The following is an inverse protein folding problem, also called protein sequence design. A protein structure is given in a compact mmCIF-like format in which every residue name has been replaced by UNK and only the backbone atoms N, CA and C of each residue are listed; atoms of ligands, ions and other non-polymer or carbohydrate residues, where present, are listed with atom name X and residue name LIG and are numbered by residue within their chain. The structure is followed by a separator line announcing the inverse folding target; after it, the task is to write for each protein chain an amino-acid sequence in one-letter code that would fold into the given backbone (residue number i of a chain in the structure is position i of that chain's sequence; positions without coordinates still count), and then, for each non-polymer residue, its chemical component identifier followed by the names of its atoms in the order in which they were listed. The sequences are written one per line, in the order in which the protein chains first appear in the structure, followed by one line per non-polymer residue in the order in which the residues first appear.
data_IF_769339375608
#
_entry.id   IF_769339375608
#
_cell.length_a   1.000
_cell.length_b   1.000
_cell.length_c   1.000
_cell.angle_alpha   90.00
_cell.angle_beta   90.00
_cell.angle_gamma   90.00
#
_symmetry.space_group_name_H-M   'P 1'
#
loop_
_entity.id
_entity.type
_entity.pdbx_description
1 polymer ?
#
# COMPACT_ATOMS: atom_id res chain seq x y z
N UNK A 1 19.98 7.56 -8.59
CA UNK A 1 19.41 7.23 -9.91
C UNK A 1 18.07 7.56 -9.35
N UNK A 2 17.21 8.24 -10.07
CA UNK A 2 15.87 9.06 -10.39
C UNK A 2 14.78 7.86 -9.91
N UNK A 3 13.93 7.08 -8.78
CA UNK A 3 12.71 6.70 -9.30
C UNK A 3 11.79 7.43 -9.08
N UNK A 4 10.87 7.29 -9.73
CA UNK A 4 9.58 7.63 -10.09
C UNK A 4 7.98 7.20 -10.43
N UNK A 5 7.12 7.73 -9.99
CA UNK A 5 5.57 6.96 -9.91
C UNK A 5 4.80 7.91 -10.77
N UNK A 6 4.36 7.46 -11.97
CA UNK A 6 3.34 8.00 -13.08
C UNK A 6 1.89 6.94 -12.94
N UNK A 7 0.90 8.18 -12.33
CA UNK A 7 -0.24 7.29 -12.43
C UNK A 7 -0.96 7.30 -13.61
N UNK A 8 -1.92 6.19 -13.72
CA UNK A 8 -2.39 5.72 -14.67
C UNK A 8 -3.77 5.98 -14.60
N UNK A 9 -4.62 6.53 -15.91
CA UNK A 9 -5.96 6.35 -15.53
C UNK A 9 -6.41 5.19 -16.51
N UNK A 10 -6.87 4.69 -15.84
CA UNK A 10 -7.24 2.83 -16.15
C UNK A 10 -8.98 2.48 -15.34
N UNK A 11 -9.20 1.71 -14.76
CA UNK A 11 -10.54 1.32 -14.63
C UNK A 11 -9.96 0.27 -13.35
N UNK A 12 -10.26 0.72 -12.35
CA UNK A 12 -10.13 -0.36 -11.44
C UNK A 12 -9.73 -1.85 -11.46
N UNK A 13 -8.98 -2.16 -10.88
CA UNK A 13 -9.08 -3.80 -11.35
C UNK A 13 -9.83 -4.70 -10.48
N UNK A 14 -10.49 -5.79 -10.91
CA UNK A 14 -11.71 -6.46 -10.49
C UNK A 14 -11.04 -7.33 -9.06
N UNK A 15 -10.34 -7.58 -8.99
CA UNK A 15 -9.03 -8.43 -7.69
C UNK A 15 -9.56 -7.47 -6.65
N UNK A 16 -9.03 -5.82 -7.27
CA UNK A 16 -9.25 -4.84 -6.17
C UNK A 16 -9.82 -4.29 -5.40
N UNK A 17 -11.30 -4.16 -6.41
CA UNK A 17 -12.80 -4.01 -5.96
C UNK A 17 -13.29 -4.91 -4.83
N UNK A 18 -12.96 -6.82 -5.46
CA UNK A 18 -13.19 -7.39 -4.11
C UNK A 18 -12.57 -7.32 -3.34
N UNK A 19 -11.28 -6.61 -2.78
CA UNK A 19 -10.60 -6.65 -1.47
C UNK A 19 -10.94 -5.46 -0.85
N UNK A 20 -11.69 -4.39 -1.74
CA UNK A 20 -12.06 -3.62 -0.89
C UNK A 20 -13.49 -3.38 -0.35
N UNK A 21 -14.30 -4.25 -1.43
CA UNK A 21 -15.56 -5.23 -0.71
C UNK A 21 -15.47 -5.23 0.47
N UNK A 22 -14.70 -6.32 0.83
CA UNK A 22 -14.00 -7.69 2.11
C UNK A 22 -14.10 -6.28 3.38
N UNK A 23 -13.09 -5.59 2.75
CA UNK A 23 -12.45 -4.58 3.77
C UNK A 23 -13.94 -3.08 4.10
N UNK A 24 -15.16 -3.09 4.06
CA UNK A 24 -15.95 -2.42 3.74
C UNK A 24 -16.83 -3.60 4.91
N UNK A 25 -16.99 -4.47 4.59
CA UNK A 25 -17.82 -5.59 5.35
C UNK A 25 -17.15 -5.46 6.66
N UNK A 26 -15.82 -5.34 6.87
CA UNK A 26 -15.37 -5.53 8.23
C UNK A 26 -15.42 -3.82 9.32
N UNK A 27 -15.78 -3.01 8.25
CA UNK A 27 -16.32 -1.50 9.23
C UNK A 27 -17.35 -1.49 9.88
N UNK A 28 -17.84 -1.55 11.09
CA UNK A 28 -18.48 -1.51 11.80
C UNK A 28 -19.15 -0.29 12.68
N UNK A 29 -20.36 0.35 11.92
CA UNK A 29 -20.73 1.77 13.02
C UNK A 29 -19.81 2.86 13.08
N UNK A 30 -18.87 2.72 11.24
CA UNK A 30 -18.10 3.90 11.28
C UNK A 30 -16.79 3.92 12.02
N UNK A 31 -16.48 2.43 12.80
CA UNK A 31 -15.08 2.49 13.17
C UNK A 31 -14.53 1.90 12.29
N UNK A 32 -13.22 2.13 11.97
CA UNK A 32 -12.10 1.34 10.89
C UNK A 32 -11.64 -0.36 11.58
N UNK A 33 -11.95 -1.25 10.94
CA UNK A 33 -10.96 -2.76 11.08
C UNK A 33 -9.95 -2.53 12.47
N UNK A 34 -9.96 -3.53 12.98
CA UNK A 34 -8.32 -3.45 13.82
C UNK A 34 -7.47 -4.41 13.09
N UNK A 35 -6.47 -3.99 12.64
CA UNK A 35 -5.62 -4.65 11.51
C UNK A 35 -5.11 -6.30 12.95
N UNK A 36 -4.82 -7.42 11.72
CA UNK A 36 -5.33 -8.60 12.56
C UNK A 36 -4.21 -9.66 11.82
N UNK A 37 -3.32 -10.31 11.84
CA UNK A 37 -2.63 -11.44 10.75
C UNK A 37 -4.33 -12.57 10.93
N UNK A 38 -5.12 -12.70 11.61
CA UNK A 38 -6.37 -13.83 11.59
C UNK A 38 -7.54 -12.85 10.71
N UNK A 39 -7.75 -12.10 10.61
CA UNK A 39 -8.07 -10.28 9.69
C UNK A 39 -7.22 -10.80 8.39
N UNK A 40 -6.43 -10.98 8.27
CA UNK A 40 -5.69 -10.75 6.41
C UNK A 40 -6.57 -12.32 5.84
N UNK A 41 -6.55 -13.57 6.68
CA UNK A 41 -6.90 -14.51 6.21
C UNK A 41 -8.27 -14.50 5.51
N UNK A 42 -9.47 -13.04 5.82
CA UNK A 42 -10.30 -12.94 5.00
C UNK A 42 -10.10 -12.43 3.15
N UNK A 43 -8.85 -11.77 3.06
CA UNK A 43 -8.60 -11.24 2.07
C UNK A 43 -8.11 -12.73 1.05
N UNK A 44 -8.98 -13.10 0.28
CA UNK A 44 -9.07 -14.04 -0.55
C UNK A 44 -7.45 -14.61 -1.48
N UNK A 45 -6.17 -13.80 -0.82
CA UNK A 45 -5.30 -13.99 -1.45
C UNK A 45 -3.86 -14.01 -0.82
N UNK A 46 -2.97 -14.34 -1.61
CA UNK A 46 -1.59 -14.64 -1.21
C UNK A 46 -0.86 -13.61 -0.18
N UNK A 47 -0.26 -14.04 1.20
CA UNK A 47 0.29 -13.07 1.79
C UNK A 47 1.33 -12.52 1.05
N UNK A 48 1.80 -13.00 -0.42
CA UNK A 48 3.16 -12.96 -0.97
C UNK A 48 2.53 -11.28 -1.44
N UNK A 49 1.78 -11.07 -1.90
CA UNK A 49 0.68 -9.47 -2.74
C UNK A 49 0.40 -8.61 -1.51
N UNK A 50 0.99 -8.95 -0.39
CA UNK A 50 0.57 -7.98 0.42
C UNK A 50 2.04 -6.78 0.92
N UNK A 51 1.83 -5.77 1.32
CA UNK A 51 2.90 -5.07 2.19
C UNK A 51 1.87 -4.82 3.27
N UNK A 52 2.48 -4.67 4.80
CA UNK A 52 2.48 -4.54 5.93
C UNK A 52 2.78 -3.43 6.00
N UNK A 53 2.82 -1.83 6.16
CA UNK A 53 2.77 -0.39 7.10
C UNK A 53 2.29 -0.20 7.92
N UNK A 54 3.14 0.32 8.87
CA UNK A 54 3.04 0.60 10.59
C UNK A 54 2.89 2.04 9.74
N UNK A 55 2.24 2.76 10.49
CA UNK A 55 2.19 4.24 10.60
C UNK A 55 2.19 4.90 12.39
N UNK A 56 3.67 5.50 12.56
CA UNK A 56 3.94 5.42 13.56
C UNK A 56 4.12 6.83 13.83
N UNK A 57 4.70 7.30 15.05
CA UNK A 57 4.58 9.11 15.07
C UNK A 57 5.86 8.75 15.69
N UNK A 58 6.69 10.11 15.29
CA UNK A 58 7.80 10.87 16.14
C UNK A 58 7.58 12.23 16.43
N UNK A 59 7.43 11.94 17.47
CA UNK A 59 6.76 13.30 18.39
C UNK A 59 5.32 13.99 17.44
N UNK A 60 5.53 15.00 16.69
CA UNK A 60 4.47 15.24 15.42
C UNK A 60 4.37 14.79 14.33
N UNK A 61 5.59 14.32 14.45
CA UNK A 61 6.08 13.36 12.67
C UNK A 61 5.36 12.51 12.26
N UNK A 62 4.27 11.86 11.38
CA UNK A 62 4.12 10.80 11.26
C UNK A 62 5.28 10.39 10.15
N UNK A 63 5.42 9.12 10.42
CA UNK A 63 6.91 8.01 10.11
C UNK A 63 6.15 6.60 9.09
N UNK A 64 6.42 5.74 8.21
CA UNK A 64 5.52 4.89 7.68
C UNK A 64 7.18 4.10 7.55
N UNK A 65 6.79 2.56 8.52
CA UNK A 65 7.36 1.82 8.66
C UNK A 65 7.10 0.65 7.60
N UNK A 66 8.12 -0.02 6.82
CA UNK A 66 7.16 -1.47 6.46
C UNK A 66 7.99 -2.60 6.86
N UNK A 67 7.03 -3.25 7.32
CA UNK A 67 6.87 -4.02 8.25
C UNK A 67 7.86 -5.34 7.46
N UNK A 68 6.59 -5.55 6.89
CA UNK A 68 7.05 -6.52 5.64
C UNK A 68 6.47 -6.06 4.22
N UNK A 69 7.69 -6.38 3.36
CA UNK A 69 7.03 -6.39 1.83
C UNK A 69 6.79 -8.27 0.91
N UNK A 70 5.69 -8.65 0.56
CA UNK A 70 4.95 -9.80 -0.23
C UNK A 70 6.10 -10.12 -1.20
N UNK A 71 6.97 -11.24 -1.36
CA UNK A 71 7.79 -11.73 -2.59
C UNK A 71 6.91 -11.25 -4.10
N UNK A 72 5.73 -11.35 -3.95
CA UNK A 72 5.22 -11.00 -5.18
C UNK A 72 4.93 -9.78 -5.84
N UNK A 73 4.85 -8.71 -4.47
CA UNK A 73 5.18 -7.25 -4.18
C UNK A 73 6.41 -6.81 -4.73
N UNK A 74 7.56 -7.35 -4.37
CA UNK A 74 8.86 -7.03 -4.29
C UNK A 74 9.17 -7.53 -5.67
N UNK A 75 8.68 -8.35 -5.98
CA UNK A 75 8.88 -8.77 -7.88
C UNK A 75 7.80 -7.55 -8.62
N UNK A 76 6.72 -7.35 -8.32
CA UNK A 76 6.05 -6.33 -8.81
C UNK A 76 6.81 -5.18 -9.05
N UNK A 77 7.34 -4.58 -7.99
CA UNK A 77 7.26 -3.20 -7.50
C UNK A 77 9.39 -3.30 -8.10
N UNK A 78 9.80 -4.11 -7.67
CA UNK A 78 11.81 -4.22 -8.17
C UNK A 78 12.11 -3.73 -6.65
N UNK A 79 11.79 -3.04 -5.74
CA UNK A 79 12.43 -2.76 -4.91
C UNK A 79 11.91 -3.81 -3.62
N UNK A 80 12.97 -4.36 -2.15
CA UNK A 80 11.97 -4.56 -0.89
C UNK A 80 12.27 -3.22 0.06
N UNK A 81 11.15 -3.16 0.52
CA UNK A 81 11.65 -1.87 1.41
C UNK A 81 11.38 -2.57 2.79
N UNK A 82 11.35 -4.06 3.43
CA UNK A 82 10.89 -4.59 4.64
C UNK A 82 12.06 -3.88 5.39
N UNK A 83 11.54 -3.73 6.62
CA UNK A 83 12.65 -3.62 7.96
C UNK A 83 13.13 -1.76 7.73
N UNK A 84 12.62 -1.29 6.99
CA UNK A 84 12.77 0.10 6.89
C UNK A 84 12.05 1.13 6.75
N UNK A 85 11.95 2.57 7.01
CA UNK A 85 11.24 3.72 7.26
C UNK A 85 11.66 4.22 5.85
N UNK A 86 10.50 4.29 5.20
CA UNK A 86 10.03 5.08 4.25
C UNK A 86 10.65 6.65 3.70
N UNK A 87 10.91 7.21 5.19
CA UNK A 87 12.09 8.80 5.59
C UNK A 87 13.12 8.25 5.37
N UNK A 88 13.56 6.67 5.18
CA UNK A 88 15.16 6.87 5.56
C UNK A 88 16.00 7.26 4.37
N UNK A 89 17.34 7.15 4.44
CA UNK A 89 18.22 7.73 2.98
C UNK A 89 17.66 6.60 2.04
N UNK A 90 17.88 6.92 0.82
CA UNK A 90 17.47 6.13 -0.15
C UNK A 90 18.28 6.36 -1.10
N UNK A 91 18.80 5.32 -2.64
CA UNK A 91 18.91 6.23 -3.27
C UNK A 91 17.93 6.37 -4.81
N UNK A 92 17.13 6.22 -4.27
CA UNK A 92 15.57 6.59 -5.15
C UNK A 92 14.65 7.26 -3.79
N UNK A 93 15.02 9.02 -3.54
CA UNK A 93 13.99 9.48 -2.77
C UNK A 93 13.05 10.16 -3.19
N UNK A 94 12.90 10.30 -4.38
CA UNK A 94 11.64 11.11 -5.04
C UNK A 94 10.49 9.85 -5.01
N UNK A 95 11.15 8.83 -5.07
CA UNK A 95 9.81 7.43 -5.48
C UNK A 95 9.17 7.23 -4.03
N UNK A 96 10.14 7.66 -2.82
CA UNK A 96 9.55 7.18 -1.52
C UNK A 96 8.72 8.74 -1.00
N UNK A 97 8.95 9.82 -1.68
CA UNK A 97 8.71 10.79 -1.12
C UNK A 97 6.76 10.52 -1.52
N UNK A 98 6.96 10.35 -2.99
CA UNK A 98 5.25 10.00 -3.44
C UNK A 98 4.64 8.88 -2.61
N UNK A 99 5.39 7.49 -2.43
CA UNK A 99 4.98 6.59 -1.79
C UNK A 99 4.56 7.45 -0.12
N UNK A 100 5.11 8.15 0.52
CA UNK A 100 4.37 8.81 1.70
C UNK A 100 3.36 9.81 1.22
N UNK A 101 3.42 10.63 0.00
CA UNK A 101 2.50 11.44 0.35
C UNK A 101 0.92 10.44 -0.28
N UNK A 102 1.27 9.75 -0.78
CA UNK A 102 -0.17 8.35 -1.09
C UNK A 102 -0.93 7.70 0.48
N UNK A 103 0.53 7.44 1.00
CA UNK A 103 -0.10 7.11 2.39
C UNK A 103 -0.54 8.05 3.40
N UNK A 104 -0.08 9.29 3.06
CA UNK A 104 -1.20 10.29 4.25
C UNK A 104 -2.15 11.12 3.15
N UNK A 105 -2.49 10.00 2.16
CA UNK A 105 -3.99 10.46 1.36
C UNK A 105 -4.82 10.01 1.94
N UNK A 106 -4.36 7.99 2.07
CA UNK A 106 -4.89 7.14 2.97
C UNK A 106 -5.29 7.46 4.27
N UNK A 107 -4.53 7.97 4.80
CA UNK A 107 -4.78 8.11 6.37
C UNK A 107 -5.43 9.43 6.97
N UNK A 108 -5.64 10.59 6.17
CA UNK A 108 -6.33 11.55 5.83
C UNK A 108 -7.81 11.30 5.43
N UNK A 109 -7.97 10.23 4.46
CA UNK A 109 -9.34 10.13 4.28
C UNK A 109 -10.51 9.03 4.88
N UNK A 110 -9.15 7.98 5.45
CA UNK A 110 -9.72 7.36 6.46
C UNK A 110 -10.32 6.71 5.09
N UNK A 111 -10.25 6.00 3.86
CA UNK A 111 -11.24 5.47 3.11
C UNK A 111 -9.76 4.20 2.22
N UNK A 112 -10.02 3.15 1.72
CA UNK A 112 -9.17 2.20 0.33
C UNK A 112 -8.78 3.35 -0.30
N UNK A 113 -7.58 3.12 -0.67
CA UNK A 113 -7.23 4.42 -2.29
C UNK A 113 -6.75 2.82 -3.29
N UNK A 114 -7.77 2.82 -4.21
CA UNK A 114 -7.29 2.19 -5.38
C UNK A 114 -6.69 2.85 -6.44
N UNK A 115 -5.54 2.57 -6.77
CA UNK A 115 -4.38 2.98 -7.91
C UNK A 115 -3.95 1.94 -8.96
N UNK A 116 -3.58 2.74 -10.34
CA UNK A 116 -3.14 2.05 -11.06
C UNK A 116 -1.59 3.05 -11.45
N UNK A 117 -0.54 2.58 -11.58
CA UNK A 117 0.96 3.17 -11.67
C UNK A 117 1.67 1.92 -12.38
N UNK A 118 2.78 3.34 -12.96
CA UNK A 118 3.98 2.94 -13.65
C UNK A 118 4.92 3.16 -12.84
N UNK A 119 5.73 2.21 -12.20
CA UNK A 119 7.31 2.80 -11.16
C UNK A 119 8.31 2.63 -12.40
N UNK A 120 8.88 3.63 -12.40
CA UNK A 120 10.14 3.83 -12.90
C UNK A 120 11.11 3.45 -11.99
N UNK A 121 12.19 2.70 -11.80
CA UNK A 121 13.22 2.04 -11.38
C UNK A 121 13.86 1.26 -11.57
N UNK A 122 15.57 1.41 -11.23
CA UNK A 122 16.40 1.00 -11.64
C UNK A 122 16.29 0.72 -13.86
N UNK A 123 16.17 1.70 -14.21
CA UNK A 123 15.76 2.14 -15.45
C UNK A 123 15.00 0.65 -16.35
N UNK A 124 13.95 0.85 -15.58
CA UNK A 124 12.53 -0.71 -15.80
C UNK A 124 11.37 0.47 -15.43
N UNK A 125 10.37 0.45 -16.29
CA UNK A 125 9.02 0.25 -15.99
C UNK A 125 8.63 -0.60 -15.58
N UNK A 126 7.08 -0.65 -14.56
CA UNK A 126 6.83 -1.85 -14.10
C UNK A 126 5.47 -1.15 -14.13
N UNK A 127 4.27 -2.09 -14.66
CA UNK A 127 2.97 -1.73 -14.45
C UNK A 127 2.30 -2.34 -13.40
N UNK A 128 1.72 -1.68 -12.15
CA UNK A 128 0.92 -2.28 -11.35
C UNK A 128 0.02 -1.57 -11.11
N UNK A 129 -1.23 -2.67 -10.20
CA UNK A 129 -2.71 -2.00 -9.79
C UNK A 129 -2.44 -2.46 -7.98
N UNK A 130 -2.71 -1.27 -7.33
CA UNK A 130 -3.07 -1.99 -5.85
C UNK A 130 -4.00 -1.26 -4.96
N UNK A 131 -4.55 -1.34 -3.74
CA UNK A 131 -5.26 -1.01 -2.92
C UNK A 131 -4.29 -1.04 -1.44
N UNK A 132 -4.59 0.21 -1.22
CA UNK A 132 -4.06 0.27 0.20
C UNK A 132 -5.20 0.81 1.47
N UNK A 133 -5.55 -0.49 1.96
CA UNK A 133 -6.63 -0.60 3.31
C UNK A 133 -5.92 -0.10 4.18
N UNK A 134 -6.72 1.10 4.98
CA UNK A 134 -6.18 1.48 6.37
C UNK A 134 -6.78 0.79 7.48
N UNK A 135 -6.19 0.38 8.60
CA UNK A 135 -6.61 -0.30 9.84
C UNK A 135 -6.59 0.40 10.96
N UNK A 136 -7.26 0.67 12.04
CA UNK A 136 -7.23 1.17 13.32
C UNK A 136 -7.43 0.38 14.57
N UNK A 137 -6.78 0.24 15.47
CA UNK A 137 -6.69 -0.77 16.84
C UNK A 137 -7.99 -0.03 17.46
N UNK A 138 -8.18 1.37 17.54
CA UNK A 138 -9.06 1.89 18.37
C UNK A 138 -10.65 2.06 17.11
N UNK A 139 -10.46 1.64 16.17
CA UNK A 139 -11.48 1.97 15.18
C UNK A 139 -11.04 3.72 14.06
N UNK A 140 -10.42 4.57 14.88
CA UNK A 140 -10.01 5.73 14.16
C UNK A 140 -8.81 6.18 13.95
N UNK A 141 -7.70 6.25 14.93
CA UNK A 141 -6.26 6.32 14.35
C UNK A 141 -5.83 5.23 13.82
N UNK A 142 -5.75 5.27 12.43
CA UNK A 142 -4.70 4.54 11.37
C UNK A 142 -3.64 4.67 12.09
N UNK A 143 -3.13 3.23 12.53
CA UNK A 143 -2.33 2.82 13.13
C UNK A 143 -1.67 1.43 11.80
N UNK A 144 -1.76 0.75 11.13
CA UNK A 144 -1.61 -0.06 10.19
C UNK A 144 -2.41 0.15 8.36
N UNK A 145 -1.34 -0.01 7.69
CA UNK A 145 -2.13 0.21 6.05
C UNK A 145 -1.29 -1.43 5.73
N UNK A 146 -2.39 -2.27 5.38
CA UNK A 146 -2.06 -2.95 4.23
C UNK A 146 -2.19 -2.46 2.66
N UNK A 147 -1.56 -2.88 1.93
CA UNK A 147 -1.30 -2.82 0.60
C UNK A 147 -1.15 -4.20 0.46
N UNK A 148 -2.23 -4.12 -1.16
CA UNK A 148 -1.94 -5.31 -1.77
C UNK A 148 -1.87 -4.74 -3.82
N UNK A 149 -0.59 -5.66 -3.96
CA UNK A 149 -0.07 -5.36 -5.19
C UNK A 149 0.03 -5.96 -6.54
N UNK A 150 -0.26 -5.82 -7.49
CA UNK A 150 -0.54 -7.23 -9.05
C UNK A 150 0.15 -6.31 -9.92
N UNK A 151 1.34 -6.61 -10.70
CA UNK A 151 1.61 -6.41 -12.07
C UNK A 151 0.44 -6.21 -13.00
N UNK A 152 0.49 -5.19 -13.32
CA UNK A 152 -0.36 -5.57 -14.47
C UNK A 152 0.46 -6.17 -16.03
N UNK A 153 -0.14 -6.76 -16.91
CA UNK A 153 0.56 -7.36 -18.10
C UNK A 153 0.32 -6.59 -19.03
N UNK A 154 1.35 -5.71 -19.63
CA UNK A 154 1.10 -5.11 -21.13
C UNK A 154 -0.01 -5.48 -21.81
N UNK A 155 -0.80 -5.06 -22.63
CA UNK A 155 -1.30 -5.35 -23.22
C UNK A 155 -0.69 -4.98 -24.90
N UNK A 156 -0.63 -6.16 -25.19
CA UNK A 156 0.15 -6.68 -26.42
C UNK A 156 -0.41 -6.17 -27.90
#
# INVERSE_FOLDING_TARGET
MTGYINYLDRNPDPRLLHLQEIWEQLVKDGKLPAYSAAGLVKFPVAPDHASIIEVRHDGKRRRYFVVKDGAAVVEAVGIDCSGTYLDAPSDTPEYHTILISDYDGVVASRRPRLYAEEHHLDNRARLIAGIQLPFAADGEHIDVIVEFVYALEELA
#
